data_IF_119775723247
#
_entry.id   IF_119775723247
#
_cell.length_a   1.000
_cell.length_b   1.000
_cell.length_c   1.000
_cell.angle_alpha   90.00
_cell.angle_beta   90.00
_cell.angle_gamma   90.00
#
_symmetry.space_group_name_H-M   'P 1'
#
loop_
_entity.id
_entity.type
_entity.pdbx_description
1 polymer ?
#
# COMPACT_ATOMS: atom_id res chain seq x y z
N UNK A 1 -9.25 21.24 1.48
CA UNK A 1 -10.66 20.63 1.82
C UNK A 1 -11.35 21.83 2.81
N UNK A 2 -10.47 21.97 4.08
CA UNK A 2 -11.36 22.95 4.51
C UNK A 2 -11.66 24.57 4.32
N UNK A 3 -10.68 24.59 2.86
CA UNK A 3 -10.87 26.13 2.41
C UNK A 3 -12.28 25.75 1.45
N UNK A 4 -13.24 24.85 1.15
CA UNK A 4 -14.10 24.84 0.89
C UNK A 4 -13.85 24.12 -1.29
N UNK A 5 -12.70 23.89 -1.26
CA UNK A 5 -12.06 23.88 -2.73
C UNK A 5 -12.42 22.36 -3.41
N UNK A 6 -12.36 21.49 -2.60
CA UNK A 6 -13.31 20.25 -2.57
C UNK A 6 -14.35 19.66 -1.30
N UNK A 7 -14.86 18.38 -1.51
CA UNK A 7 -15.97 18.47 -0.74
C UNK A 7 -15.00 16.84 0.25
N UNK A 8 -14.26 16.04 -0.80
CA UNK A 8 -13.67 14.74 -0.08
C UNK A 8 -12.47 14.38 -1.04
N UNK A 9 -11.84 13.63 -0.22
CA UNK A 9 -10.52 13.43 -0.92
C UNK A 9 -10.25 11.44 -1.02
N UNK A 10 -9.97 11.63 -1.84
CA UNK A 10 -9.69 9.44 -1.78
C UNK A 10 -8.36 9.04 -1.38
N UNK A 11 -8.06 8.36 -0.92
CA UNK A 11 -6.45 7.86 -0.15
C UNK A 11 -6.72 6.42 -0.56
N UNK A 12 -5.25 6.07 -0.67
CA UNK A 12 -5.05 4.74 -0.07
C UNK A 12 -4.92 4.59 1.39
N UNK A 13 -5.91 3.61 2.15
CA UNK A 13 -5.93 3.75 3.68
C UNK A 13 -4.44 3.64 4.48
N UNK A 14 -3.79 2.80 3.96
CA UNK A 14 -2.02 2.95 4.60
C UNK A 14 -1.43 4.27 4.76
N UNK A 15 -2.26 5.45 3.51
CA UNK A 15 -0.83 6.22 3.95
C UNK A 15 -1.88 7.67 4.89
N UNK A 16 -3.03 7.02 5.24
CA UNK A 16 -4.04 7.74 6.08
C UNK A 16 -3.37 7.70 7.13
N UNK A 17 -3.06 9.21 8.01
CA UNK A 17 -2.33 8.86 9.82
C UNK A 17 -3.02 8.05 10.68
N UNK A 18 -2.68 7.25 11.70
CA UNK A 18 -3.83 6.83 12.25
C UNK A 18 -4.71 7.00 12.96
N UNK A 19 -4.09 8.22 13.76
CA UNK A 19 -5.36 9.61 13.77
C UNK A 19 -5.59 10.36 13.17
N UNK A 20 -6.88 10.43 12.62
CA UNK A 20 -7.02 11.56 12.23
C UNK A 20 -7.10 13.00 12.85
N UNK A 21 -6.73 14.24 12.01
CA UNK A 21 -6.57 15.60 12.52
C UNK A 21 -8.49 15.84 12.87
N UNK A 22 -8.17 16.73 14.01
CA UNK A 22 -9.40 17.22 13.95
C UNK A 22 -10.53 18.05 13.12
N UNK A 23 -11.59 17.87 12.53
CA UNK A 23 -12.23 18.45 11.57
C UNK A 23 -12.55 17.75 10.29
N UNK A 24 -11.93 16.25 10.31
CA UNK A 24 -12.06 15.68 9.18
C UNK A 24 -12.60 13.84 9.96
N UNK A 25 -13.41 13.32 8.92
CA UNK A 25 -14.24 11.83 9.19
C UNK A 25 -13.77 11.13 8.14
N UNK A 26 -13.62 9.57 7.99
CA UNK A 26 -13.41 8.69 6.70
C UNK A 26 -15.33 8.10 7.11
N UNK A 27 -15.81 8.49 5.77
CA UNK A 27 -17.27 7.96 6.31
C UNK A 27 -17.67 7.04 5.22
N UNK A 28 -16.42 6.50 4.50
CA UNK A 28 -16.37 5.07 3.49
C UNK A 28 -14.90 4.36 3.87
N UNK A 29 -14.96 3.14 3.93
CA UNK A 29 -13.60 2.20 3.67
C UNK A 29 -14.38 1.67 2.50
N UNK A 30 -13.96 1.29 1.15
CA UNK A 30 -14.36 0.85 0.40
C UNK A 30 -13.81 -0.96 0.66
N UNK A 31 -14.66 -1.73 -0.35
CA UNK A 31 -14.71 -3.23 -0.67
C UNK A 31 -12.48 -3.34 -0.23
N UNK A 32 -11.92 -4.17 0.30
CA UNK A 32 -10.48 -4.18 0.34
C UNK A 32 -10.24 -5.35 -1.08
N UNK A 33 -9.37 -4.68 -1.68
CA UNK A 33 -8.79 -5.14 -3.05
C UNK A 33 -7.15 -5.81 -2.40
N UNK A 34 -6.86 -6.75 -3.23
CA UNK A 34 -5.67 -7.57 -2.52
C UNK A 34 -4.71 -6.70 -1.60
N UNK A 35 -4.50 -7.54 -0.68
CA UNK A 35 -3.63 -6.76 0.43
C UNK A 35 -1.75 -7.24 -0.05
N UNK A 36 -2.14 -8.02 -0.49
CA UNK A 36 -0.15 -8.74 -0.64
C UNK A 36 0.43 -7.47 -1.22
N UNK A 37 1.85 -7.35 -0.79
CA UNK A 37 2.86 -7.43 -2.27
C UNK A 37 3.49 -7.51 -3.25
N UNK A 38 3.82 -7.40 -4.28
CA UNK A 38 4.48 -7.86 -5.25
C UNK A 38 5.48 -8.01 -5.58
N UNK A 39 5.79 -8.94 -5.92
CA UNK A 39 7.45 -8.73 -6.19
C UNK A 39 7.22 -8.70 -8.03
N UNK A 40 8.03 -8.22 -8.60
CA UNK A 40 8.09 -7.64 -9.76
C UNK A 40 9.54 -7.51 -10.40
N UNK A 41 9.34 -8.48 -11.74
CA UNK A 41 11.36 -8.40 -11.78
C UNK A 41 10.92 -8.57 -13.53
N UNK A 42 11.63 -8.92 -14.52
CA UNK A 42 11.76 -8.80 -15.72
C UNK A 42 12.18 -10.10 -16.03
N UNK A 43 13.14 -10.66 -15.17
CA UNK A 43 14.23 -12.08 -15.33
C UNK A 43 13.82 -12.93 -14.14
N UNK A 44 13.58 -12.55 -13.06
CA UNK A 44 13.18 -13.52 -11.92
C UNK A 44 11.75 -13.58 -11.08
N UNK A 45 11.64 -14.77 -10.92
CA UNK A 45 10.67 -15.28 -10.31
C UNK A 45 10.14 -15.11 -9.04
N UNK A 46 10.88 -14.89 -8.26
CA UNK A 46 10.70 -14.63 -6.36
C UNK A 46 12.24 -14.20 -5.84
N UNK A 47 11.92 -14.10 -4.58
CA UNK A 47 12.98 -13.31 -4.17
C UNK A 47 13.90 -14.29 -3.78
N UNK A 48 13.67 -15.48 -4.38
CA UNK A 48 14.75 -16.54 -3.70
C UNK A 48 15.20 -16.66 -4.78
N UNK A 49 15.28 -16.67 -5.99
CA UNK A 49 15.65 -16.59 -6.96
C UNK A 49 16.74 -15.32 -7.68
N UNK A 50 16.74 -14.28 -6.77
CA UNK A 50 17.41 -13.66 -7.66
C UNK A 50 18.78 -13.83 -6.98
N UNK A 51 20.01 -13.41 -7.89
CA UNK A 51 21.70 -13.26 -7.62
C UNK A 51 21.93 -12.79 -5.98
N UNK A 52 23.56 -13.43 -5.74
CA UNK A 52 23.91 -12.48 -4.42
C UNK A 52 23.83 -10.98 -4.60
N UNK A 53 23.69 -10.23 -3.95
CA UNK A 53 23.94 -8.53 -4.15
C UNK A 53 23.19 -8.26 -5.13
N UNK A 54 21.85 -8.64 -5.41
CA UNK A 54 21.07 -7.99 -6.46
C UNK A 54 19.98 -6.85 -6.02
N UNK A 55 20.06 -6.01 -6.77
CA UNK A 55 19.45 -4.87 -6.29
C UNK A 55 17.79 -5.06 -6.12
N UNK A 56 17.17 -4.21 -5.35
CA UNK A 56 16.18 -4.70 -4.98
C UNK A 56 15.60 -3.28 -4.69
N UNK A 57 14.49 -2.48 -5.42
CA UNK A 57 14.27 -1.50 -5.24
C UNK A 57 12.83 -1.59 -4.27
N UNK A 58 12.83 -0.49 -3.20
CA UNK A 58 11.82 -0.05 -2.41
C UNK A 58 12.09 1.14 -1.22
N UNK A 59 11.50 1.94 -1.34
CA UNK A 59 11.37 3.00 0.15
C UNK A 59 11.08 2.73 1.29
N UNK A 60 9.94 1.73 1.40
CA UNK A 60 9.77 0.90 2.67
C UNK A 60 10.43 0.62 3.59
N UNK A 61 10.47 1.06 4.50
CA UNK A 61 11.01 0.23 5.84
C UNK A 61 10.38 -1.02 6.19
N UNK A 62 9.16 -1.13 6.33
CA UNK A 62 8.88 -2.79 6.20
C UNK A 62 8.77 -3.11 5.34
N UNK A 63 9.44 -3.04 4.00
CA UNK A 63 9.65 -4.23 2.59
C UNK A 63 10.97 -4.17 3.05
N UNK A 64 11.95 -3.27 3.87
CA UNK A 64 13.46 -3.14 3.63
C UNK A 64 13.38 -4.10 4.79
N UNK A 65 12.97 -4.01 5.84
CA UNK A 65 13.61 -4.99 6.89
C UNK A 65 13.09 -6.39 6.83
N UNK A 66 12.18 -6.83 5.74
CA UNK A 66 11.86 -8.07 5.54
C UNK A 66 12.75 -8.74 4.54
N UNK A 67 12.66 -7.74 3.87
CA UNK A 67 14.01 -8.33 2.61
C UNK A 67 15.07 -8.81 3.11
N UNK A 68 15.84 -7.90 4.26
CA UNK A 68 17.07 -8.18 4.92
C UNK A 68 16.80 -9.19 5.59
N UNK A 69 15.79 -10.08 6.50
CA UNK A 69 15.51 -10.94 7.39
C UNK A 69 15.23 -11.98 6.39
N UNK A 70 15.24 -12.14 5.19
CA UNK A 70 15.40 -13.35 4.17
C UNK A 70 16.48 -13.15 3.41
N UNK A 71 17.33 -12.24 2.99
CA UNK A 71 18.23 -12.09 2.24
C UNK A 71 19.04 -11.40 2.44
N UNK A 72 20.26 -11.27 3.46
CA UNK A 72 20.78 -10.09 4.06
C UNK A 72 22.12 -9.64 2.54
N UNK A 73 21.92 -10.51 2.43
CA UNK A 73 22.99 -10.16 0.65
C UNK A 73 22.33 -9.10 -0.19
N UNK A 74 21.30 -8.62 -0.21
CA UNK A 74 20.29 -7.96 -1.40
C UNK A 74 20.57 -6.35 -1.05
N UNK A 75 20.94 -5.86 -2.11
CA UNK A 75 21.36 -4.05 -2.12
C UNK A 75 20.24 -3.79 -2.31
N UNK A 76 19.96 -2.76 -1.23
CA UNK A 76 18.60 -2.22 -0.79
C UNK A 76 18.40 -0.87 -1.82
N UNK A 77 17.87 -0.77 -2.31
CA UNK A 77 17.78 0.89 -3.33
C UNK A 77 16.41 1.18 -3.09
N UNK A 78 16.36 2.86 -2.74
CA UNK A 78 15.19 3.64 -3.08
C UNK A 78 14.41 3.54 -4.25
N UNK A 79 13.20 3.63 -3.90
CA UNK A 79 12.14 3.58 -5.37
C UNK A 79 11.39 4.41 -5.13
N UNK A 80 11.35 5.76 -5.62
CA UNK A 80 10.23 6.65 -5.54
C UNK A 80 9.68 7.16 -6.94
N UNK A 81 8.31 7.37 -7.02
CA UNK A 81 7.13 7.59 -8.01
C UNK A 81 6.29 7.09 -8.14
N UNK A 82 5.51 7.70 -9.00
CA UNK A 82 3.70 6.03 -9.51
C UNK A 82 4.42 5.07 -9.94
N UNK A 83 3.09 4.21 -9.69
CA UNK A 83 3.55 2.59 -10.68
C UNK A 83 4.37 2.73 -11.68
N UNK A 84 3.81 3.49 -12.62
CA UNK A 84 4.36 3.53 -13.74
C UNK A 84 6.18 4.07 -13.89
N UNK A 85 6.47 5.44 -13.34
CA UNK A 85 7.81 5.43 -13.09
C UNK A 85 8.62 4.67 -12.76
N UNK A 86 7.82 3.91 -11.30
CA UNK A 86 8.42 2.48 -10.87
C UNK A 86 9.07 1.31 -11.81
N UNK A 87 8.32 1.06 -12.61
CA UNK A 87 8.33 -0.14 -13.63
C UNK A 87 8.72 0.53 -14.58
N UNK A 88 9.06 1.36 -15.16
CA UNK A 88 9.69 2.05 -16.41
C UNK A 88 11.43 2.01 -15.57
N UNK A 89 11.36 2.41 -14.59
CA UNK A 89 13.19 2.29 -13.66
C UNK A 89 13.33 0.90 -13.99
N UNK A 90 12.38 0.05 -13.33
CA UNK A 90 12.72 -1.13 -13.59
C UNK A 90 12.78 -2.05 -14.78
N UNK A 91 12.02 -1.46 -15.94
CA UNK A 91 12.45 -2.06 -17.71
C UNK A 91 13.82 -1.60 -17.82
N UNK A 92 14.05 -0.12 -17.19
CA UNK A 92 15.42 0.63 -17.82
C UNK A 92 16.64 -0.03 -17.23
N UNK A 93 16.63 -1.12 -16.19
CA UNK A 93 17.56 -1.72 -15.84
C UNK A 93 18.28 -1.27 -14.45
N UNK A 94 17.73 -0.41 -13.86
CA UNK A 94 17.95 0.71 -12.79
C UNK A 94 17.71 -0.61 -11.24
N UNK A 95 16.84 -1.58 -11.91
CA UNK A 95 16.41 -2.55 -10.26
C UNK A 95 16.70 -3.96 -11.06
N UNK A 96 16.79 -5.06 -10.54
CA UNK A 96 16.64 -6.09 -10.61
C UNK A 96 15.21 -7.14 -10.38
N UNK A 97 14.52 -6.33 -9.54
CA UNK A 97 13.67 -6.28 -8.73
C UNK A 97 12.66 -5.22 -8.23
N UNK A 98 11.68 -5.03 -7.71
CA UNK A 98 10.81 -4.52 -7.03
C UNK A 98 10.00 -5.14 -6.45
N UNK A 99 9.57 -4.00 -5.11
CA UNK A 99 8.53 -4.52 -4.42
C UNK A 99 7.18 -3.28 -4.69
N UNK A 100 6.10 -3.90 -4.95
CA UNK A 100 5.09 -2.70 -4.93
C UNK A 100 3.89 -3.36 -4.13
N UNK A 101 2.42 -2.69 -4.20
CA UNK A 101 1.25 -3.13 -3.74
C UNK A 101 0.60 -3.84 -4.60
N UNK A 102 0.02 -5.03 -4.86
CA UNK A 102 -0.88 -5.80 -5.37
C UNK A 102 -1.92 -4.90 -6.23
N UNK A 103 -2.49 -4.64 -4.93
CA UNK A 103 -3.65 -3.64 -5.37
C UNK A 103 -3.50 -2.47 -6.15
N UNK A 104 -2.07 -2.06 -6.34
CA UNK A 104 -2.02 -0.92 -7.06
C UNK A 104 -1.54 -0.91 -8.19
N UNK A 105 -0.86 -2.08 -9.20
CA UNK A 105 -0.71 -2.90 -10.05
C UNK A 105 -2.08 -3.29 -10.99
N UNK A 106 -2.93 -3.98 -9.62
CA UNK A 106 -3.93 -4.38 -10.65
C UNK A 106 -5.05 -3.54 -10.95
N UNK A 107 -5.07 -2.34 -10.04
CA UNK A 107 -6.05 -1.30 -10.57
C UNK A 107 -5.78 -0.48 -12.14
N UNK A 108 -4.08 -0.42 -12.20
CA UNK A 108 -3.48 -0.02 -13.62
C UNK A 108 -3.80 -1.01 -14.80
N UNK A 109 -3.97 -2.42 -14.38
CA UNK A 109 -4.15 -3.42 -15.17
C UNK A 109 -2.82 -3.82 -15.62
N UNK A 110 -1.41 -3.82 -14.58
CA UNK A 110 -0.41 -4.62 -14.57
C UNK A 110 -0.64 -6.04 -13.98
N UNK A 111 -1.97 -6.93 -13.87
CA UNK A 111 -1.48 -7.43 -13.40
C UNK A 111 -0.10 -9.12 -13.86
N UNK A 112 0.03 -8.48 -15.21
CA UNK A 112 0.92 -9.56 -15.68
C UNK A 112 2.23 -9.38 -15.53
N UNK A 113 2.27 -7.89 -14.81
CA UNK A 113 3.79 -7.76 -13.96
C UNK A 113 4.26 -8.08 -12.57
N UNK A 114 3.06 -8.97 -12.24
CA UNK A 114 3.15 -9.72 -10.93
C UNK A 114 3.89 -11.18 -10.59
N UNK A 115 5.24 -11.38 -10.46
CA UNK A 115 5.80 -12.28 -10.73
C UNK A 115 5.49 -13.35 -9.92
N UNK A 116 5.27 -13.19 -8.54
CA UNK A 116 4.82 -13.49 -6.95
C UNK A 116 4.33 -12.58 -6.41
N UNK A 117 3.37 -12.82 -5.31
CA UNK A 117 2.44 -12.27 -4.57
C UNK A 117 3.77 -12.70 -2.80
N UNK A 118 3.76 -11.74 -2.50
CA UNK A 118 4.59 -11.88 -1.16
C UNK A 118 3.22 -11.38 -0.23
N UNK A 119 2.92 -12.32 1.01
CA UNK A 119 1.32 -12.73 1.88
C UNK A 119 2.19 -13.30 2.92
N UNK A 120 1.43 -13.22 3.89
CA UNK A 120 1.27 -13.99 5.14
C UNK A 120 0.83 -15.24 5.37
N UNK A 121 1.96 -16.38 5.89
CA UNK A 121 2.46 -16.13 7.41
C UNK A 121 3.69 -15.31 6.75
N UNK A 122 4.65 -15.64 6.00
CA UNK A 122 6.32 -15.34 5.78
C UNK A 122 6.48 -13.81 5.41
N UNK A 123 5.34 -13.22 4.77
CA UNK A 123 5.10 -11.61 4.90
C UNK A 123 4.15 -10.87 4.87
N UNK A 124 4.46 -9.94 5.99
CA UNK A 124 3.24 -8.93 5.96
C UNK A 124 3.15 -7.64 5.53
N UNK A 125 2.22 -7.53 5.23
CA UNK A 125 1.43 -6.56 4.59
C UNK A 125 1.89 -5.13 5.65
N UNK A 126 1.57 -3.34 4.61
CA UNK A 126 1.37 -2.72 5.41
C UNK A 126 -0.20 -2.62 5.89
N UNK A 127 0.08 -2.17 7.41
CA UNK A 127 -1.74 -2.06 7.44
C UNK A 127 -2.58 -1.47 6.93
N UNK A 128 -3.81 -1.66 6.82
CA UNK A 128 -5.15 -1.38 5.66
C UNK A 128 -4.54 -1.11 4.26
N UNK A 129 -3.20 -2.00 4.11
CA UNK A 129 -3.34 -2.23 2.48
C UNK A 129 -3.96 -2.70 1.54
N UNK A 130 -4.41 -2.44 0.38
CA UNK A 130 -5.80 -2.85 -0.86
C UNK A 130 -6.93 -2.16 -0.32
N UNK A 131 -6.38 -1.18 1.26
CA UNK A 131 -8.06 -0.36 1.11
C UNK A 131 -7.81 0.89 0.63
N UNK A 132 -9.14 1.40 0.17
CA UNK A 132 -9.22 2.76 -0.14
C UNK A 132 -10.07 3.27 0.58
N UNK A 133 -10.13 4.62 1.47
CA UNK A 133 -10.89 5.69 1.75
C UNK A 133 -11.63 6.60 1.35
N UNK A 134 -12.68 7.20 1.66
CA UNK A 134 -12.72 8.57 1.15
C UNK A 134 -12.81 9.44 2.43
N UNK A 135 -12.05 10.33 2.60
CA UNK A 135 -12.64 11.46 3.69
C UNK A 135 -13.04 12.79 3.49
N UNK A 136 -13.99 13.36 4.66
CA UNK A 136 -14.21 14.50 4.04
C UNK A 136 -14.04 15.31 5.53
N UNK A 137 -14.97 16.44 5.68
CA UNK A 137 -15.26 17.13 6.62
C UNK A 137 -15.93 16.31 8.03
N UNK A 138 -15.76 16.43 9.08
CA UNK A 138 -17.05 15.84 9.96
C UNK A 138 -17.95 16.67 10.56
N UNK A 139 -18.12 17.86 10.07
CA UNK A 139 -19.57 18.61 10.27
C UNK A 139 -20.46 18.49 9.13
N UNK A 140 -20.14 17.93 7.86
CA UNK A 140 -20.53 18.32 6.64
C UNK A 140 -21.50 16.49 6.38
N UNK A 141 -22.78 16.69 7.15
CA UNK A 141 -24.06 15.38 7.04
C UNK A 141 -24.15 14.92 5.62
N UNK A 142 -24.06 15.87 4.93
CA UNK A 142 -24.96 15.76 3.96
C UNK A 142 -23.65 14.82 3.14
N UNK A 143 -22.03 15.36 2.42
CA UNK A 143 -21.34 14.13 2.29
C UNK A 143 -20.95 13.19 2.92
N UNK A 144 -20.92 13.41 4.06
CA UNK A 144 -21.26 12.06 5.46
C UNK A 144 -22.06 10.52 4.53
N UNK A 145 -23.34 11.38 4.49
CA UNK A 145 -24.17 10.39 4.10
C UNK A 145 -23.88 9.79 2.58
N UNK A 146 -23.88 10.50 1.51
CA UNK A 146 -23.48 10.44 0.46
C UNK A 146 -22.33 9.21 0.15
N UNK A 147 -21.64 9.36 1.02
CA UNK A 147 -19.73 9.07 0.96
C UNK A 147 -20.04 7.14 2.02
N UNK A 148 -21.33 7.57 3.30
CA UNK A 148 -21.17 6.28 4.03
C UNK A 148 -22.02 5.11 3.03
N UNK A 149 -22.60 5.31 1.94
CA UNK A 149 -23.02 4.37 0.90
C UNK A 149 -22.07 3.29 0.47
N UNK A 150 -20.72 3.80 0.18
CA UNK A 150 -19.81 3.34 -0.04
C UNK A 150 -19.07 2.24 0.80
N UNK A 151 -19.32 2.38 1.62
CA UNK A 151 -18.75 1.40 3.40
C UNK A 151 -18.63 0.09 3.17
N UNK A 152 -17.70 -0.47 2.97
CA UNK A 152 -17.73 -2.13 3.11
C UNK A 152 -17.37 -2.47 4.48
N UNK A 153 -18.62 -2.52 5.59
CA UNK A 153 -18.23 -3.27 7.35
C UNK A 153 -17.46 -3.86 7.34
N UNK A 154 -17.17 -4.93 6.64
CA UNK A 154 -15.79 -6.27 6.77
C UNK A 154 -14.84 -5.36 6.61
N UNK A 155 -14.46 -4.87 5.47
CA UNK A 155 -13.18 -4.61 5.64
C UNK A 155 -13.02 -3.32 6.54
N UNK A 156 -13.95 -2.49 6.95
CA UNK A 156 -13.95 -1.48 7.87
C UNK A 156 -13.36 -2.14 9.28
N UNK A 157 -13.84 -3.60 9.44
CA UNK A 157 -14.06 -4.21 10.66
C UNK A 157 -12.20 -4.56 10.76
N UNK A 158 -11.86 -4.97 9.78
CA UNK A 158 -10.48 -5.64 9.96
C UNK A 158 -9.73 -4.68 9.75
N UNK A 159 -9.46 -3.58 9.13
CA UNK A 159 -8.43 -2.59 8.89
C UNK A 159 -8.53 -1.49 10.07
N UNK A 160 -9.89 -1.69 10.73
CA UNK A 160 -9.88 -0.85 12.30
C UNK A 160 -9.16 -1.69 13.11
N UNK A 161 -8.96 -3.46 12.84
CA UNK A 161 -8.26 -3.57 13.76
C UNK A 161 -6.61 -3.55 13.75
N UNK A 162 -6.25 -3.76 12.15
CA UNK A 162 -4.81 -3.67 12.19
C UNK A 162 -4.17 -2.23 12.23
N UNK A 163 -5.13 -1.56 12.08
CA UNK A 163 -4.62 0.59 12.42
C UNK A 163 -4.88 0.73 14.04
N UNK A 164 -5.87 -0.07 15.08
CA UNK A 164 -5.26 -0.07 16.12
C UNK A 164 -3.75 -0.96 16.89
N UNK A 165 -3.73 -1.95 16.26
CA UNK A 165 -2.54 -2.78 16.60
C UNK A 165 -1.13 -1.96 16.20
N UNK A 166 -1.57 -1.52 15.16
CA UNK A 166 -0.28 -0.46 14.58
C UNK A 166 -0.09 0.74 15.56
N UNK A 167 -1.24 1.55 15.67
CA UNK A 167 -1.25 2.40 16.96
C UNK A 167 -0.67 2.12 18.48
N UNK A 168 -1.31 0.93 18.91
CA UNK A 168 -0.09 0.30 19.78
C UNK A 168 0.90 0.06 20.14
N UNK A 169 1.45 -0.07 18.83
CA UNK A 169 2.48 -0.53 18.68
C UNK A 169 4.03 0.81 18.48
N UNK A 170 2.94 2.09 18.81
CA UNK A 170 3.83 3.20 17.65
C UNK A 170 4.16 3.33 16.81
N UNK A 171 3.37 2.06 15.83
CA UNK A 171 3.68 2.97 14.52
C UNK A 171 3.09 3.71 13.67
N UNK A 172 3.33 4.40 12.75
CA UNK A 172 3.22 5.82 11.86
C UNK A 172 2.13 5.03 10.63
#
# INVERSE_FOLDING_TARGET
>A
RLRGEADCAVHSLKDVPMQLEPGFALPAILARADHADAFVSNHFDGIAALPQGARVGTSSLRRQAQLRALRADLELLDLRGNVNTRLAKLDAGDYDAIVLACAGLQRLGFDDRIRARLDAPDWLPAPAQGAIAIECRDDDAAVIALCAALDDAATRTCVGAERAMNLALHGS
#
